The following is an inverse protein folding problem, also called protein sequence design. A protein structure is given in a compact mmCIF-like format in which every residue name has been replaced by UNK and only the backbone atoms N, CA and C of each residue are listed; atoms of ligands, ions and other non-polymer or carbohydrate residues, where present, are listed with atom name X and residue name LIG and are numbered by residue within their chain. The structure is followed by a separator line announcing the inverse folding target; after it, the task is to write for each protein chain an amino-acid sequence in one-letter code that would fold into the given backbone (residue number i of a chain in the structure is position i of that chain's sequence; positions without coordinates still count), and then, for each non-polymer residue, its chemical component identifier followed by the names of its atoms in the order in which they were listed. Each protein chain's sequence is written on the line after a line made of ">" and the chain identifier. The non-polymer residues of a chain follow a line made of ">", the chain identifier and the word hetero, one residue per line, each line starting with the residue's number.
data_IF_296965278638
#
_entry.id   IF_296965278638
#
_cell.length_a   1.000
_cell.length_b   1.000
_cell.length_c   1.000
_cell.angle_alpha   90.00
_cell.angle_beta   90.00
_cell.angle_gamma   90.00
#
_symmetry.space_group_name_H-M   'P 1'
#
loop_
_entity.id
_entity.type
_entity.pdbx_description
1 polymer ?
#
# COMPACT_ATOMS: atom_id res chain seq x y z
N UNK A 1 -16.45 -20.84 -50.13
CA UNK A 1 -15.66 -19.83 -51.10
C UNK A 1 -13.89 -19.65 -50.32
N UNK A 2 -12.81 -20.12 -50.67
CA UNK A 2 -11.70 -19.96 -49.64
C UNK A 2 -10.68 -19.07 -50.54
N UNK A 3 -9.89 -17.89 -50.08
CA UNK A 3 -8.93 -17.51 -50.00
C UNK A 3 -7.90 -17.46 -49.29
N UNK A 4 -7.00 -18.62 -49.34
CA UNK A 4 -5.46 -18.57 -48.37
C UNK A 4 -5.29 -17.54 -49.42
N UNK A 5 -4.23 -16.84 -48.58
CA UNK A 5 -2.75 -15.81 -48.73
C UNK A 5 -1.46 -16.56 -48.40
N UNK A 6 -0.63 -16.36 -48.75
CA UNK A 6 0.62 -16.35 -48.44
C UNK A 6 1.76 -15.43 -48.77
N UNK A 7 3.11 -15.60 -48.24
CA UNK A 7 4.21 -15.04 -48.88
C UNK A 7 4.08 -13.46 -48.15
N UNK A 8 5.30 -13.12 -47.70
CA UNK A 8 6.66 -13.91 -47.83
C UNK A 8 7.74 -13.47 -46.77
N UNK A 9 8.86 -14.10 -47.03
CA UNK A 9 10.35 -13.81 -45.70
C UNK A 9 10.86 -13.01 -46.85
N UNK A 10 12.20 -12.95 -46.30
CA UNK A 10 13.46 -12.72 -46.76
C UNK A 10 13.28 -11.14 -47.26
N UNK A 11 14.40 -10.29 -46.70
CA UNK A 11 15.67 -10.40 -46.19
C UNK A 11 16.34 -8.91 -45.68
N UNK A 12 17.51 -8.55 -45.38
CA UNK A 12 18.93 -8.95 -44.87
C UNK A 12 19.07 -8.75 -43.79
N UNK A 13 20.43 -9.05 -43.22
CA UNK A 13 21.52 -9.36 -43.03
C UNK A 13 22.29 -7.86 -43.27
N UNK A 14 23.74 -8.15 -42.68
CA UNK A 14 24.83 -7.50 -42.62
C UNK A 14 25.15 -5.76 -41.71
N UNK A 15 25.74 -5.41 -40.93
CA UNK A 15 25.79 -4.35 -40.19
C UNK A 15 26.85 -4.07 -38.91
N UNK A 16 28.16 -4.71 -39.27
CA UNK A 16 29.08 -4.49 -38.36
C UNK A 16 29.96 -2.80 -38.34
N UNK A 17 29.53 -2.33 -37.31
CA UNK A 17 30.38 -1.37 -37.00
C UNK A 17 30.87 -1.01 -35.19
N UNK A 18 32.56 -1.22 -35.01
CA UNK A 18 32.84 -1.27 -33.48
C UNK A 18 33.41 0.07 -32.95
N UNK A 19 32.68 0.91 -32.52
CA UNK A 19 32.92 2.26 -32.01
C UNK A 19 33.84 2.05 -30.38
N UNK A 20 35.32 1.49 -30.86
CA UNK A 20 36.04 1.72 -29.02
C UNK A 20 36.26 2.76 -28.62
N UNK A 21 35.80 3.48 -27.81
CA UNK A 21 36.30 4.25 -26.99
C UNK A 21 36.70 3.87 -25.63
N UNK A 22 38.14 4.05 -24.88
CA UNK A 22 38.59 3.57 -23.60
C UNK A 22 38.68 5.07 -22.90
N UNK A 23 38.95 5.23 -21.67
CA UNK A 23 37.69 5.11 -20.56
C UNK A 23 38.44 6.78 -19.92
N UNK A 24 37.66 7.85 -19.50
CA UNK A 24 37.57 8.70 -18.87
C UNK A 24 37.71 7.89 -17.40
N UNK A 25 39.03 8.83 -17.14
CA UNK A 25 39.13 8.50 -15.64
C UNK A 25 38.98 9.72 -14.68
N UNK A 26 37.67 9.75 -14.43
CA UNK A 26 36.97 10.99 -13.52
C UNK A 26 36.91 10.16 -12.15
N UNK A 27 37.86 11.34 -11.18
CA UNK A 27 38.58 10.60 -10.05
C UNK A 27 37.31 9.91 -8.84
N UNK A 28 38.14 8.82 -8.23
CA UNK A 28 37.45 8.49 -6.89
C UNK A 28 37.90 8.78 -5.67
N UNK A 29 36.48 10.05 -5.47
CA UNK A 29 36.41 10.22 -4.61
C UNK A 29 36.00 9.05 -3.22
N UNK A 30 36.44 8.84 -2.47
CA UNK A 30 35.97 7.67 -1.39
C UNK A 30 34.69 8.32 -0.64
N UNK A 31 33.55 8.34 -1.44
CA UNK A 31 32.60 8.73 -0.84
C UNK A 31 31.65 7.94 0.81
N UNK A 32 32.27 8.80 1.98
CA UNK A 32 32.10 8.24 3.12
C UNK A 32 31.15 7.82 3.74
N UNK A 33 30.23 6.39 3.23
CA UNK A 33 29.21 5.62 3.42
C UNK A 33 28.78 6.21 4.97
N UNK A 34 27.34 6.86 5.10
CA UNK A 34 27.41 7.16 6.08
C UNK A 34 26.28 6.24 6.75
N UNK A 35 27.38 5.31 7.70
CA UNK A 35 26.44 3.84 8.20
C UNK A 35 26.04 4.75 9.83
N UNK A 36 24.73 4.96 9.39
CA UNK A 36 23.91 5.81 10.15
C UNK A 36 22.89 6.18 9.73
N UNK A 37 21.60 5.39 9.34
CA UNK A 37 20.28 5.89 8.82
C UNK A 37 19.47 6.17 10.76
N UNK A 38 19.28 7.25 11.30
CA UNK A 38 18.94 7.47 12.49
C UNK A 38 17.89 6.42 12.86
N UNK A 39 18.27 5.99 13.59
CA UNK A 39 17.50 5.29 14.45
C UNK A 39 16.12 6.29 15.35
N UNK A 40 15.20 6.18 14.88
CA UNK A 40 14.02 7.57 15.36
C UNK A 40 13.95 7.22 17.05
N UNK A 41 14.43 7.64 18.58
CA UNK A 41 14.39 7.01 19.40
C UNK A 41 12.96 7.80 19.25
N UNK A 42 11.75 7.41 19.34
CA UNK A 42 10.18 7.59 19.80
C UNK A 42 10.16 7.84 21.33
N UNK A 43 9.50 8.39 21.69
CA UNK A 43 10.31 8.74 23.19
C UNK A 43 8.87 8.97 23.99
N UNK A 44 8.24 7.86 24.48
CA UNK A 44 7.11 8.12 24.97
C UNK A 44 5.66 8.90 24.64
N UNK A 45 5.86 9.70 23.87
CA UNK A 45 4.47 10.37 23.20
C UNK A 45 4.04 10.10 22.15
N UNK A 46 2.94 10.37 21.97
CA UNK A 46 2.22 9.99 20.81
C UNK A 46 2.92 9.77 19.36
N UNK A 47 2.72 8.69 18.75
CA UNK A 47 3.66 8.31 17.68
C UNK A 47 2.86 8.85 16.69
N UNK A 48 3.41 9.62 16.22
CA UNK A 48 2.92 10.90 14.97
C UNK A 48 3.58 10.02 13.85
N UNK A 49 2.45 8.72 12.70
CA UNK A 49 3.41 8.49 11.46
C UNK A 49 3.07 9.54 10.32
N UNK A 50 2.03 10.50 10.72
CA UNK A 50 2.12 11.53 9.02
C UNK A 50 3.62 12.29 8.81
N UNK A 51 3.64 12.03 8.08
CA UNK A 51 5.42 12.73 7.07
C UNK A 51 5.95 11.53 7.20
N UNK A 52 6.27 10.47 7.26
CA UNK A 52 7.39 9.29 7.20
C UNK A 52 7.29 9.06 5.72
N UNK A 53 8.51 8.64 5.65
CA UNK A 53 8.32 8.11 4.27
C UNK A 53 9.15 6.36 4.50
N UNK A 54 8.14 5.38 3.56
CA UNK A 54 8.40 4.52 3.41
C UNK A 54 8.79 3.66 2.36
N UNK A 55 9.86 2.92 1.70
CA UNK A 55 11.22 2.64 3.31
C UNK A 55 12.00 3.75 3.74
N UNK A 56 12.54 3.39 4.44
CA UNK A 56 12.26 2.07 5.68
C UNK A 56 11.28 1.82 6.55
N UNK A 57 10.59 0.54 6.10
CA UNK A 57 9.71 0.63 7.46
C UNK A 57 9.95 1.06 8.87
N UNK A 58 9.53 1.64 9.64
CA UNK A 58 9.70 1.82 10.96
C UNK A 58 10.42 0.69 12.08
N UNK A 59 10.42 0.84 13.03
CA UNK A 59 11.18 -0.60 13.49
C UNK A 59 10.09 -1.33 14.56
N UNK A 60 9.77 -2.40 14.90
CA UNK A 60 8.91 -2.82 14.94
C UNK A 60 7.33 -2.74 14.67
N UNK A 61 7.33 -2.52 13.38
CA UNK A 61 6.04 -2.73 11.99
C UNK A 61 6.73 -3.36 11.03
N UNK A 62 5.84 -4.19 10.70
CA UNK A 62 5.20 -5.17 9.54
C UNK A 62 4.04 -5.37 9.12
N UNK A 63 3.77 -4.56 8.19
CA UNK A 63 2.46 -4.78 6.88
C UNK A 63 1.78 -6.02 7.16
N UNK A 64 0.58 -6.47 7.67
CA UNK A 64 -0.06 -7.50 7.62
C UNK A 64 -0.99 -7.51 6.05
N UNK A 65 -1.90 -6.15 5.71
CA UNK A 65 -1.97 -6.43 4.81
C UNK A 65 -2.23 -5.20 3.93
N UNK A 66 -2.47 -4.99 2.99
CA UNK A 66 -2.69 -3.42 2.42
C UNK A 66 -3.13 -3.63 1.04
N UNK A 67 -4.02 -2.66 0.34
CA UNK A 67 -4.66 -2.14 -1.00
C UNK A 67 -4.15 -0.72 -1.51
N UNK A 68 -4.20 -1.15 -2.73
CA UNK A 68 -4.17 0.12 -3.48
C UNK A 68 -5.55 1.32 -3.94
N UNK A 69 -5.60 2.56 -3.79
CA UNK A 69 -6.63 3.16 -3.66
C UNK A 69 -6.43 4.36 -4.61
N UNK A 70 -6.98 3.85 -5.64
CA UNK A 70 -6.46 4.99 -7.32
C UNK A 70 -7.71 5.87 -7.31
N UNK A 71 -7.99 7.03 -6.99
CA UNK A 71 -8.94 7.45 -6.78
C UNK A 71 -8.84 8.82 -8.38
N UNK A 72 -9.64 8.98 -9.05
CA UNK A 72 -9.61 9.66 -10.42
C UNK A 72 -8.59 10.95 -10.07
N UNK A 73 -7.55 11.23 -10.98
CA UNK A 73 -7.15 12.79 -10.89
C UNK A 73 -6.59 13.14 -10.03
N UNK A 74 -6.79 12.39 -8.63
CA UNK A 74 -5.61 12.28 -7.38
C UNK A 74 -4.10 11.62 -6.60
N UNK A 75 -4.31 10.57 -7.82
CA UNK A 75 -2.83 10.16 -7.99
C UNK A 75 -2.95 8.64 -6.69
N UNK A 76 -1.94 7.76 -7.09
CA UNK A 76 -2.15 6.12 -6.08
C UNK A 76 -1.94 6.43 -4.55
N UNK A 77 -2.54 6.26 -3.76
CA UNK A 77 -2.78 5.92 -2.62
C UNK A 77 -2.75 4.20 -2.24
N UNK A 78 -2.31 3.49 -1.34
CA UNK A 78 -2.54 2.72 -0.02
C UNK A 78 -2.92 2.71 1.08
N UNK A 79 -3.32 1.42 1.54
CA UNK A 79 -4.24 1.73 2.78
C UNK A 79 -3.74 0.33 2.98
N UNK A 80 -2.96 0.67 4.30
CA UNK A 80 -2.23 -0.67 5.30
C UNK A 80 -2.57 -0.74 6.31
N UNK A 81 -2.67 -2.09 6.70
CA UNK A 81 -3.03 -2.62 8.35
C UNK A 81 -1.69 -3.02 8.64
N UNK A 82 -0.90 -2.50 9.46
CA UNK A 82 0.36 -2.65 10.14
C UNK A 82 0.35 -3.06 11.97
N UNK A 83 0.71 -4.51 11.65
CA UNK A 83 1.46 -4.60 13.10
C UNK A 83 2.26 -3.75 13.69
N UNK A 84 2.07 -3.72 15.34
CA UNK A 84 3.15 -2.61 15.83
C UNK A 84 3.35 -3.78 17.55
N UNK A 85 3.45 -4.70 17.93
CA UNK A 85 3.59 -4.91 19.20
C UNK A 85 2.42 -6.45 18.91
N UNK A 86 1.70 -6.10 20.18
CA UNK A 86 0.15 -6.63 20.32
C UNK A 86 -0.73 -5.63 19.66
N UNK A 87 -0.62 -4.89 19.08
CA UNK A 87 -1.68 -3.61 18.35
C UNK A 87 -1.68 -3.77 17.25
N UNK A 88 -2.44 -3.41 15.78
CA UNK A 88 -2.54 -2.84 14.64
C UNK A 88 -2.76 -1.47 14.65
N UNK A 89 -2.15 -0.75 13.44
CA UNK A 89 -2.13 0.72 13.08
C UNK A 89 -3.31 0.44 11.73
N UNK A 90 -3.69 1.09 11.16
CA UNK A 90 -4.44 1.68 9.92
C UNK A 90 -3.59 2.87 9.12
N UNK A 91 -2.48 2.95 8.78
CA UNK A 91 -2.68 4.16 7.78
C UNK A 91 -2.45 4.35 6.15
N UNK A 92 -2.33 5.84 6.09
CA UNK A 92 -3.01 6.02 4.57
C UNK A 92 -1.39 6.51 3.66
N UNK A 93 -1.07 5.77 3.00
CA UNK A 93 0.15 6.44 2.05
C UNK A 93 0.00 7.20 0.78
N UNK A 94 0.46 7.91 0.54
CA UNK A 94 0.15 8.78 -0.78
C UNK A 94 1.75 7.88 -1.53
N UNK A 95 2.05 7.26 -3.07
CA UNK A 95 2.85 7.45 -3.76
C UNK A 95 3.74 8.33 -4.47
N UNK A 96 5.07 8.51 -3.73
CA UNK A 96 6.05 9.79 -4.68
C UNK A 96 6.37 9.61 -5.75
N UNK A 97 7.00 8.12 -5.53
CA UNK A 97 7.90 7.66 -6.79
C UNK A 97 7.55 5.94 -6.83
N UNK A 98 8.21 5.74 -7.66
CA UNK A 98 9.08 4.27 -8.00
C UNK A 98 10.85 4.44 -8.25
N UNK A 99 11.62 3.87 -7.66
CA UNK A 99 12.81 3.81 -8.19
C UNK A 99 13.43 3.33 -9.20
N UNK A 100 14.33 3.29 -9.33
CA UNK A 100 15.31 2.67 -10.59
C UNK A 100 15.36 1.14 -10.65
N UNK A 101 14.99 0.19 -9.13
CA UNK A 101 14.14 -0.82 -9.31
C UNK A 101 12.79 -1.44 -8.97
N UNK A 102 12.21 -0.52 -9.20
CA UNK A 102 10.58 -0.78 -9.62
C UNK A 102 9.95 -0.55 -7.96
N UNK A 103 10.54 0.13 -6.82
CA UNK A 103 10.27 -0.15 -5.43
C UNK A 103 9.53 0.72 -5.30
N UNK A 104 8.58 0.87 -5.03
CA UNK A 104 7.58 2.51 -4.60
C UNK A 104 8.20 2.65 -3.13
N UNK A 105 8.48 4.12 -3.03
CA UNK A 105 7.84 4.90 -2.27
C UNK A 105 7.02 5.69 -1.88
N UNK A 106 6.57 5.80 -0.49
CA UNK A 106 5.91 6.61 0.04
C UNK A 106 5.88 7.69 0.95
N UNK A 107 4.75 8.65 1.20
CA UNK A 107 4.38 9.06 2.24
C UNK A 107 3.34 8.80 3.48
N UNK A 108 3.57 8.39 4.17
CA UNK A 108 2.48 8.46 4.96
C UNK A 108 1.91 10.23 4.92
N UNK A 109 0.25 10.11 5.22
CA UNK A 109 -0.67 10.91 5.11
C UNK A 109 -1.80 11.19 5.78
N UNK A 110 -2.23 9.98 6.39
CA UNK A 110 -2.63 9.58 7.39
C UNK A 110 -2.85 8.62 8.34
N UNK A 111 -2.68 8.38 9.52
CA UNK A 111 -2.97 6.94 10.59
C UNK A 111 -3.72 6.96 11.52
N UNK A 112 -4.12 6.03 12.06
CA UNK A 112 -5.37 5.96 12.84
C UNK A 112 -4.70 5.70 14.37
N UNK A 113 -5.23 5.75 15.68
CA UNK A 113 -3.66 5.30 16.56
C UNK A 113 -3.52 3.43 16.66
N UNK A 114 -3.04 3.50 17.66
CA UNK A 114 -2.46 1.87 17.23
C UNK A 114 -3.56 1.12 18.26
N UNK A 115 -4.49 0.50 17.85
CA UNK A 115 -5.55 -0.03 18.62
C UNK A 115 -4.92 -1.29 18.97
N UNK A 116 -5.46 -1.74 20.44
CA UNK A 116 -5.10 -3.37 20.84
C UNK A 116 -6.73 -3.61 20.15
N UNK A 117 -6.64 -5.51 19.65
CA UNK A 117 -7.93 -5.44 19.04
C UNK A 117 -8.20 -6.91 20.33
N UNK A 118 -9.41 -7.01 20.89
CA UNK A 118 -10.04 -8.56 20.97
C UNK A 118 -9.75 -9.66 20.31
N UNK A 119 -9.24 -10.66 20.89
CA UNK A 119 -8.77 -11.77 20.33
C UNK A 119 -9.87 -12.53 18.95
N UNK A 120 -11.06 -12.10 18.94
CA UNK A 120 -11.82 -12.36 17.78
C UNK A 120 -11.93 -11.48 16.72
N UNK A 121 -11.36 -10.20 17.41
CA UNK A 121 -11.61 -9.35 16.11
C UNK A 121 -10.31 -8.72 15.28
N UNK A 122 -10.79 -8.04 14.11
CA UNK A 122 -9.59 -8.24 12.98
C UNK A 122 -9.88 -6.97 12.30
N UNK A 123 -9.27 -6.12 11.65
CA UNK A 123 -9.72 -5.09 10.88
C UNK A 123 -9.71 -5.52 9.32
N UNK A 124 -10.81 -4.65 8.46
CA UNK A 124 -10.76 -5.08 7.29
C UNK A 124 -11.14 -3.97 6.70
N UNK A 125 -10.57 -4.13 5.65
CA UNK A 125 -10.46 -2.84 4.41
C UNK A 125 -10.35 -3.45 3.02
N UNK A 126 -11.05 -2.24 2.29
CA UNK A 126 -10.96 -2.42 0.43
C UNK A 126 -12.06 -3.53 0.43
N UNK A 127 -12.54 -4.49 1.19
CA UNK A 127 -13.79 -5.32 0.75
C UNK A 127 -15.51 -4.94 1.34
N UNK A 128 -15.16 -4.06 1.91
CA UNK A 128 -16.44 -3.10 2.57
C UNK A 128 -17.30 -2.35 1.81
N UNK A 129 -18.58 -2.55 2.07
CA UNK A 129 -19.89 -1.71 1.37
C UNK A 129 -21.01 -0.90 2.74
N UNK A 130 -21.02 0.37 1.37
CA UNK A 130 -21.96 1.15 2.02
C UNK A 130 -23.20 1.17 1.48
N UNK A 131 -24.48 0.88 2.22
CA UNK A 131 -25.59 0.72 1.31
C UNK A 131 -26.24 0.01 0.40
N UNK A 132 -25.11 -1.24 0.61
CA UNK A 132 -24.98 -2.34 -0.66
C UNK A 132 -24.17 -2.08 -1.83
N UNK A 133 -23.44 -0.77 -1.70
CA UNK A 133 -22.28 -0.46 -2.70
C UNK A 133 -21.15 -0.69 -1.83
N UNK A 134 -20.05 -1.16 -2.66
CA UNK A 134 -19.10 -1.40 -2.37
C UNK A 134 -17.96 0.06 -2.06
N UNK A 135 -17.57 0.05 -1.48
CA UNK A 135 -16.71 1.27 -0.84
C UNK A 135 -15.40 1.28 -0.05
N UNK A 136 -14.47 0.99 -1.19
CA UNK A 136 -12.94 0.74 -1.01
C UNK A 136 -12.60 1.62 0.00
N UNK A 137 -12.70 2.95 -0.12
CA UNK A 137 -12.09 3.60 1.00
C UNK A 137 -12.34 3.44 2.41
N UNK A 138 -13.12 2.77 2.56
CA UNK A 138 -13.52 2.34 4.08
C UNK A 138 -13.02 1.13 4.74
N UNK A 139 -12.40 1.24 6.20
CA UNK A 139 -11.67 0.48 6.96
C UNK A 139 -12.64 0.14 8.27
N UNK A 140 -12.61 -1.08 7.95
CA UNK A 140 -13.74 -1.19 9.96
C UNK A 140 -12.90 -1.80 10.87
N UNK A 141 -12.88 -2.22 12.05
CA UNK A 141 -12.91 -2.94 13.24
C UNK A 141 -14.04 -3.82 13.01
N UNK A 142 -14.10 -4.94 13.28
CA UNK A 142 -15.22 -6.22 12.76
C UNK A 142 -14.76 -6.99 13.53
N UNK A 143 -15.86 -7.85 14.48
CA UNK A 143 -15.79 -9.61 14.84
C UNK A 143 -15.77 -10.60 13.89
N UNK A 144 -14.98 -11.51 13.74
CA UNK A 144 -14.32 -12.86 13.08
C UNK A 144 -16.12 -13.29 13.05
N UNK A 145 -16.93 -13.69 11.98
CA UNK A 145 -18.22 -14.03 11.99
C UNK A 145 -17.81 -15.47 11.04
N UNK A 146 -18.23 -16.75 11.17
CA UNK A 146 -18.94 -17.99 10.25
C UNK A 146 -19.81 -17.17 9.28
N UNK A 147 -19.58 -16.37 8.99
CA UNK A 147 -20.51 -15.95 7.73
C UNK A 147 -20.18 -14.97 6.50
N UNK A 148 -21.06 -14.77 5.43
CA UNK A 148 -20.77 -14.35 3.73
C UNK A 148 -20.07 -12.91 4.27
N UNK A 149 -20.91 -12.30 5.41
CA UNK A 149 -20.81 -11.11 5.24
C UNK A 149 -20.82 -10.89 6.55
N UNK A 150 -19.78 -10.02 6.97
CA UNK A 150 -19.29 -9.66 8.51
C UNK A 150 -20.74 -7.94 9.02
N UNK A 151 -21.47 -8.12 9.99
CA UNK A 151 -21.69 -7.16 10.46
C UNK A 151 -22.29 -6.35 11.84
N UNK A 152 -20.82 -7.08 12.66
CA UNK A 152 -20.16 -6.98 14.06
C UNK A 152 -19.28 -6.32 13.66
N UNK A 153 -19.73 -4.89 13.50
CA UNK A 153 -18.28 -3.30 13.24
C UNK A 153 -18.73 -3.14 14.82
N UNK A 154 -17.20 -3.01 15.55
CA UNK A 154 -17.22 -2.02 16.47
C UNK A 154 -16.46 -0.66 15.66
N UNK A 155 -16.08 -0.44 14.97
CA UNK A 155 -15.88 1.26 14.44
C UNK A 155 -15.57 0.77 13.26
N UNK A 156 -15.93 2.28 12.11
CA UNK A 156 -15.66 2.09 10.94
C UNK A 156 -15.07 3.32 10.57
N UNK A 157 -14.04 3.83 9.36
CA UNK A 157 -13.75 5.05 9.07
C UNK A 157 -13.79 4.67 7.43
N UNK A 158 -14.08 6.22 6.99
CA UNK A 158 -13.64 6.43 5.37
C UNK A 158 -12.10 7.26 5.31
N UNK A 159 -10.98 6.58 4.33
CA UNK A 159 -10.62 7.38 3.67
C UNK A 159 -10.26 8.40 2.98
N UNK A 160 -10.22 9.45 3.29
CA UNK A 160 -10.24 10.88 2.35
C UNK A 160 -8.93 11.45 1.26
N UNK A 161 -8.44 10.48 0.75
CA UNK A 161 -7.69 11.11 -0.51
C UNK A 161 -7.06 12.69 -0.43
N UNK A 162 -8.49 13.13 -0.86
CA UNK A 162 -8.59 14.92 -1.07
C UNK A 162 -7.95 15.48 -0.02
N UNK A 163 -8.42 15.32 1.07
CA UNK A 163 -7.89 15.86 2.52
C UNK A 163 -6.69 15.21 3.24
N UNK A 164 -6.23 14.35 2.95
CA UNK A 164 -5.51 14.01 3.31
C UNK A 164 -5.42 13.04 4.90
N UNK A 165 -6.66 12.41 5.11
CA UNK A 165 -7.58 12.02 6.45
C UNK A 165 -8.16 10.57 6.35
N UNK A 166 -8.85 10.40 7.89
CA UNK A 166 -9.68 9.60 7.72
C UNK A 166 -10.64 9.88 8.85
N UNK A 167 -12.13 9.63 8.37
CA UNK A 167 -13.32 10.48 8.99
C UNK A 167 -14.12 9.27 10.01
N UNK A 168 -14.33 9.35 10.32
CA UNK A 168 -15.62 8.32 11.49
C UNK A 168 -16.63 7.99 11.04
N UNK A 169 -16.91 7.25 10.67
CA UNK A 169 -18.42 6.79 9.83
C UNK A 169 -19.65 6.61 11.10
N UNK A 170 -20.60 6.98 10.74
CA UNK A 170 -21.91 6.00 11.53
C UNK A 170 -21.80 4.14 10.87
N UNK A 171 -22.33 3.68 11.98
CA UNK A 171 -22.05 2.11 11.13
C UNK A 171 -23.32 1.40 10.25
N UNK A 172 -24.32 1.98 10.40
CA UNK A 172 -25.49 1.89 9.77
C UNK A 172 -25.71 1.55 8.72
N UNK A 173 -25.89 0.43 8.13
CA UNK A 173 -25.93 0.31 6.47
C UNK A 173 -24.00 0.00 6.38
N UNK A 174 -23.21 0.00 6.88
CA UNK A 174 -22.11 -0.79 6.52
C UNK A 174 -22.05 -2.36 6.81
N UNK A 175 -21.21 -2.99 5.81
CA UNK A 175 -21.11 -4.83 6.01
C UNK A 175 -19.61 -4.74 5.27
N UNK A 176 -19.05 -5.95 5.81
CA UNK A 176 -17.87 -6.30 4.81
C UNK A 176 -18.05 -7.46 4.38
N UNK A 177 -17.42 -7.78 3.56
CA UNK A 177 -17.28 -9.28 2.84
C UNK A 177 -16.59 -10.02 3.48
N UNK A 178 -17.01 -11.24 3.85
CA UNK A 178 -15.94 -12.11 4.87
C UNK A 178 -14.93 -12.85 3.58
N UNK A 179 -14.00 -12.83 3.03
CA UNK A 179 -13.58 -13.20 1.88
C UNK A 179 -12.84 -14.36 2.24
N UNK A 180 -12.79 -15.17 3.82
CA UNK A 180 -12.12 -16.34 4.15
C UNK A 180 -13.72 -17.44 3.80
N UNK A 181 -14.93 -17.00 4.21
CA UNK A 181 -16.11 -18.07 3.73
C UNK A 181 -15.94 -18.89 2.39
N UNK A 182 -16.42 -20.12 2.56
CA UNK A 182 -16.52 -20.57 1.21
C UNK A 182 -15.05 -21.47 0.67
N UNK A 183 -13.61 -21.01 1.59
CA UNK A 183 -12.45 -21.58 1.23
C UNK A 183 -11.64 -22.86 1.69
N UNK A 184 -13.02 -23.95 2.23
CA UNK A 184 -12.69 -24.92 2.91
C UNK A 184 -13.34 -25.82 1.90
#
# INVERSE_FOLDING_TARGET
>A
MAVLRWFGLVCLLVGWTACSSTPDKSALHPSKKPSGSPAVKISGSAINYVGLKIPPMPSKHETEMGYLLEPEGQGTYAIEVVNFGSKKIVWMGRLLYNDAKGKAHWKIVAALPPYPLPEDYHFSSGNCLSQGKPQPEIVAILKTEDKPKLTQIQKAWRANPEKETFEELPLQGIHCINERWNRL
#
